data_IF_579963776117
#
_entry.id   IF_579963776117
#
_cell.length_a   1.000
_cell.length_b   1.000
_cell.length_c   1.000
_cell.angle_alpha   90.00
_cell.angle_beta   90.00
_cell.angle_gamma   90.00
#
_symmetry.space_group_name_H-M   'P 1'
#
loop_
_entity.id
_entity.type
_entity.pdbx_description
1 polymer ?
#
# COMPACT_ATOMS: atom_id res chain seq x y z
N UNK A 1 0.57 0.53 12.40
CA UNK A 1 1.15 1.35 13.09
C UNK A 1 1.50 2.68 13.06
N UNK A 2 1.96 3.76 13.37
CA UNK A 2 2.05 5.26 12.98
C UNK A 2 3.54 5.44 12.09
N UNK A 3 3.55 6.12 11.44
CA UNK A 3 5.19 6.38 10.18
C UNK A 3 6.42 6.54 11.13
N UNK A 4 6.40 7.38 12.05
CA UNK A 4 7.57 7.28 12.90
C UNK A 4 8.00 6.13 13.61
N UNK A 5 7.08 5.31 14.36
CA UNK A 5 7.25 3.81 14.84
C UNK A 5 7.87 3.02 13.50
N UNK A 6 7.50 2.95 12.68
CA UNK A 6 7.81 2.14 11.02
C UNK A 6 9.35 2.49 10.93
N UNK A 7 9.58 3.46 10.80
CA UNK A 7 11.17 4.20 10.67
C UNK A 7 12.11 4.42 12.13
N UNK A 8 11.70 3.29 13.15
CA UNK A 8 12.71 2.78 14.13
C UNK A 8 13.26 1.78 14.02
N UNK A 9 12.67 0.47 12.94
CA UNK A 9 12.47 -0.45 13.09
C UNK A 9 13.91 -0.49 11.68
N UNK A 10 14.80 -1.73 12.04
CA UNK A 10 15.82 -1.87 11.30
C UNK A 10 15.69 -3.36 10.47
N UNK A 11 15.21 -4.38 10.46
CA UNK A 11 15.32 -5.37 9.63
C UNK A 11 13.29 -5.49 9.00
N UNK A 12 13.66 -4.78 8.00
CA UNK A 12 12.31 -4.89 6.61
C UNK A 12 12.02 -6.27 5.88
N UNK A 13 11.39 -7.00 6.25
CA UNK A 13 11.54 -8.26 5.20
C UNK A 13 10.09 -8.90 4.96
N UNK A 14 10.34 -9.41 3.32
CA UNK A 14 8.86 -10.04 2.90
C UNK A 14 8.43 -11.22 4.46
N UNK A 15 7.02 -11.90 4.74
CA UNK A 15 7.16 -12.43 5.65
C UNK A 15 7.10 -13.82 4.44
N UNK A 16 7.43 -14.91 5.00
CA UNK A 16 7.48 -16.41 4.29
C UNK A 16 6.12 -16.70 4.03
N UNK A 17 5.80 -17.28 2.80
CA UNK A 17 4.48 -17.98 2.16
C UNK A 17 4.67 -19.20 1.93
N UNK A 18 4.60 -20.13 2.59
CA UNK A 18 4.86 -21.36 2.61
C UNK A 18 4.25 -22.29 1.10
N UNK A 19 2.71 -21.43 1.12
CA UNK A 19 2.20 -22.06 -0.32
C UNK A 19 2.05 -21.14 -1.34
N UNK A 20 2.77 -20.01 -1.31
CA UNK A 20 2.77 -19.04 -2.46
C UNK A 20 3.45 -19.70 -3.76
N UNK A 21 2.93 -19.08 -5.17
CA UNK A 21 3.13 -19.56 -6.46
C UNK A 21 4.95 -18.96 -6.41
N UNK A 22 5.11 -19.93 -7.57
CA UNK A 22 6.80 -19.50 -7.69
C UNK A 22 7.42 -18.30 -7.89
N UNK A 23 6.63 -16.95 -8.61
CA UNK A 23 7.05 -15.64 -8.78
C UNK A 23 7.37 -15.02 -7.54
N UNK A 24 6.12 -15.43 -6.61
CA UNK A 24 6.18 -15.05 -4.89
C UNK A 24 7.38 -15.21 -4.11
N UNK A 25 7.88 -16.31 -4.66
CA UNK A 25 8.99 -17.23 -4.02
C UNK A 25 10.05 -16.63 -4.09
N UNK A 26 10.31 -16.52 -5.70
CA UNK A 26 11.19 -15.81 -6.12
C UNK A 26 12.02 -14.47 -5.49
N UNK A 27 10.96 -13.59 -5.43
CA UNK A 27 11.17 -12.53 -4.82
C UNK A 27 11.36 -12.32 -3.21
N UNK A 28 10.75 -13.41 -2.42
CA UNK A 28 11.16 -13.40 -0.51
C UNK A 28 12.57 -13.96 -0.83
N UNK A 29 12.95 -14.73 -1.45
CA UNK A 29 14.46 -15.39 -1.62
C UNK A 29 15.46 -13.79 -1.99
N UNK A 30 15.00 -13.22 -2.49
CA UNK A 30 16.24 -12.17 -2.68
C UNK A 30 16.41 -10.41 -2.72
N UNK A 31 15.72 -9.91 -1.50
CA UNK A 31 15.21 -8.78 -1.79
C UNK A 31 16.00 -7.73 -0.40
N UNK A 32 16.35 -6.62 -0.62
CA UNK A 32 16.45 -5.69 0.46
C UNK A 32 15.14 -4.36 0.08
N UNK A 33 14.84 -4.36 1.63
CA UNK A 33 14.01 -3.35 1.73
C UNK A 33 14.60 -2.32 2.53
N UNK A 34 14.77 -1.04 1.71
CA UNK A 34 15.49 -0.35 2.91
C UNK A 34 14.36 1.39 3.03
N UNK A 35 14.32 2.07 4.24
CA UNK A 35 13.44 2.73 4.50
C UNK A 35 14.50 3.69 5.34
N UNK A 36 13.58 4.50 4.53
CA UNK A 36 14.27 6.40 5.09
C UNK A 36 13.36 7.05 5.89
N UNK A 37 14.01 8.18 6.31
CA UNK A 37 12.92 9.42 6.53
C UNK A 37 12.54 10.29 5.74
N UNK A 38 11.58 10.72 5.44
CA UNK A 38 11.29 11.38 4.11
C UNK A 38 11.42 13.27 4.57
N UNK A 39 10.27 13.97 4.33
CA UNK A 39 10.70 15.17 4.78
C UNK A 39 10.44 15.73 6.19
N UNK A 40 9.65 14.47 6.95
CA UNK A 40 9.22 14.97 8.26
C UNK A 40 9.50 13.21 8.96
N UNK A 41 8.90 12.96 10.32
CA UNK A 41 9.01 12.28 10.93
C UNK A 41 7.36 11.30 10.29
N UNK A 42 6.52 11.91 10.07
CA UNK A 42 5.28 11.63 9.66
C UNK A 42 5.29 10.60 8.46
N UNK A 43 6.63 10.72 7.29
CA UNK A 43 6.98 10.54 6.18
C UNK A 43 8.04 9.23 6.11
N UNK A 44 7.74 8.44 5.26
CA UNK A 44 8.98 7.51 4.96
C UNK A 44 9.14 7.27 3.44
N UNK A 45 9.94 7.20 2.89
CA UNK A 45 10.79 6.94 1.70
C UNK A 45 10.83 5.44 1.71
N UNK A 46 10.46 4.09 0.96
CA UNK A 46 10.61 3.30 1.43
C UNK A 46 11.04 2.67 -0.25
N UNK A 47 12.32 2.15 0.05
CA UNK A 47 12.91 1.19 -1.75
C UNK A 47 12.59 0.00 -1.54
N UNK A 48 12.48 -0.61 -2.05
CA UNK A 48 12.23 -2.59 -2.34
C UNK A 48 12.63 -2.45 -3.64
N UNK A 49 14.37 -3.40 -3.60
CA UNK A 49 15.11 -3.88 -4.20
C UNK A 49 14.85 -5.70 -4.36
N UNK A 50 14.32 -5.85 -5.93
CA UNK A 50 14.53 -7.52 -5.78
C UNK A 50 15.42 -8.02 -6.76
N UNK A 51 16.93 -8.41 -6.21
CA UNK A 51 17.88 -8.70 -7.29
C UNK A 51 18.09 -7.22 -7.68
N UNK A 52 18.88 -7.67 -9.19
CA UNK A 52 19.22 -6.80 -10.07
C UNK A 52 17.71 -6.38 -11.13
N UNK A 53 16.64 -7.43 -10.83
CA UNK A 53 15.48 -7.45 -11.47
C UNK A 53 14.58 -6.44 -11.83
N UNK A 54 14.27 -5.93 -10.72
CA UNK A 54 12.71 -5.08 -10.01
C UNK A 54 13.58 -3.90 -8.74
N UNK A 55 12.95 -2.92 -9.35
CA UNK A 55 13.25 -1.88 -7.86
C UNK A 55 11.50 -1.11 -8.03
N UNK A 56 11.04 -1.00 -7.06
CA UNK A 56 9.97 -0.49 -6.69
C UNK A 56 10.13 0.95 -5.65
N UNK A 57 10.16 2.02 -5.72
CA UNK A 57 10.66 3.60 -4.21
C UNK A 57 9.06 4.27 -4.93
N UNK A 58 8.61 4.04 -2.99
CA UNK A 58 7.84 5.27 -2.72
C UNK A 58 7.72 5.99 -1.31
N UNK A 59 7.00 6.67 -1.16
CA UNK A 59 6.58 7.30 -0.14
C UNK A 59 5.39 7.06 0.39
N UNK A 60 5.34 6.93 1.69
CA UNK A 60 4.57 6.57 2.31
C UNK A 60 4.16 8.39 3.44
N UNK A 61 2.71 8.62 3.61
CA UNK A 61 2.79 9.66 4.42
C UNK A 61 1.41 9.17 5.76
N UNK A 62 1.70 9.51 7.16
CA UNK A 62 1.03 9.33 8.23
C UNK A 62 -0.42 10.10 7.88
N UNK A 63 -1.39 10.38 7.39
CA UNK A 63 -2.74 10.55 7.32
C UNK A 63 -3.13 11.57 8.82
N UNK A 64 -3.34 10.76 9.52
CA UNK A 64 -3.92 11.14 10.85
C UNK A 64 -2.85 12.08 11.48
N UNK A 65 -1.28 11.84 11.25
CA UNK A 65 -0.34 13.26 11.93
C UNK A 65 0.12 14.06 11.00
N UNK A 66 -0.50 14.34 10.16
CA UNK A 66 -0.44 15.25 8.46
C UNK A 66 -1.68 16.07 8.50
N UNK A 67 -2.65 15.95 9.53
CA UNK A 67 -3.85 16.38 9.55
C UNK A 67 -4.62 16.33 8.14
N UNK A 68 -4.45 14.95 7.09
CA UNK A 68 -4.86 15.34 6.05
C UNK A 68 -6.47 15.34 5.53
N UNK A 69 -6.82 16.07 4.94
CA UNK A 69 -8.18 16.10 4.67
C UNK A 69 -8.77 15.17 3.68
N UNK A 70 -7.71 13.88 3.30
CA UNK A 70 -8.48 12.74 2.88
C UNK A 70 -8.97 11.84 3.83
N UNK A 71 -8.70 11.82 4.79
CA UNK A 71 -9.22 11.22 6.34
C UNK A 71 -11.02 11.41 6.05
N UNK A 72 -11.40 13.04 6.56
CA UNK A 72 -12.65 13.47 5.89
C UNK A 72 -13.36 12.73 4.61
N UNK A 73 -12.50 13.11 3.71
CA UNK A 73 -13.34 12.22 2.19
C UNK A 73 -13.35 10.87 2.35
N UNK A 74 -12.45 10.29 3.01
CA UNK A 74 -12.95 8.76 3.46
C UNK A 74 -13.47 8.37 4.08
N UNK A 75 -14.43 8.95 5.48
CA UNK A 75 -14.74 8.87 6.36
C UNK A 75 -16.74 9.24 5.41
N UNK A 76 -16.52 10.15 4.33
CA UNK A 76 -17.87 10.50 3.53
C UNK A 76 -18.14 9.80 2.88
N UNK A 77 -17.14 8.36 2.35
CA UNK A 77 -17.16 7.50 1.35
C UNK A 77 -17.59 5.95 2.05
N UNK A 78 -17.94 5.92 3.80
CA UNK A 78 -18.06 5.08 4.11
C UNK A 78 -19.98 5.26 3.96
N UNK A 79 -20.61 4.47 3.61
CA UNK A 79 -21.79 4.16 3.22
C UNK A 79 -22.24 3.92 5.06
N UNK A 80 -23.00 4.65 5.78
CA UNK A 80 -23.19 4.61 7.29
C UNK A 80 -25.06 3.48 7.13
N UNK A 81 -25.53 2.72 6.27
CA UNK A 81 -26.95 2.79 6.52
C UNK A 81 -26.42 1.13 6.38
N UNK A 82 -26.73 0.53 8.31
CA UNK A 82 -26.99 0.01 8.52
C UNK A 82 -28.25 -1.44 8.22
N UNK A 83 -28.55 -1.16 7.34
CA UNK A 83 -29.94 -1.85 6.13
C UNK A 83 -29.19 -2.54 5.16
N UNK A 84 -28.27 -1.86 4.26
CA UNK A 84 -27.38 -2.58 3.43
C UNK A 84 -26.72 -4.20 3.60
N UNK A 85 -27.15 -4.98 3.11
CA UNK A 85 -26.72 -6.62 2.97
C UNK A 85 -24.50 -6.30 2.76
N UNK A 86 -24.53 -4.94 2.14
CA UNK A 86 -22.78 -4.60 2.08
C UNK A 86 -22.37 -4.07 2.76
N UNK A 87 -23.11 -3.40 3.92
CA UNK A 87 -22.94 -2.92 5.27
C UNK A 87 -21.51 -3.34 6.21
N UNK A 88 -20.62 -3.10 5.63
CA UNK A 88 -19.38 -3.77 6.49
C UNK A 88 -19.28 -2.93 8.01
N UNK A 89 -19.87 -2.90 9.37
CA UNK A 89 -19.35 -2.43 10.68
C UNK A 89 -17.87 -2.02 10.74
N UNK A 90 -16.93 -3.08 9.57
CA UNK A 90 -15.32 -3.06 9.58
C UNK A 90 -15.11 -2.37 8.37
N UNK A 91 -16.25 -1.13 7.76
CA UNK A 91 -15.51 -0.02 6.52
C UNK A 91 -15.39 1.10 7.78
N UNK A 92 -15.55 1.47 9.05
CA UNK A 92 -14.72 2.52 9.56
C UNK A 92 -13.15 2.91 9.31
N UNK A 93 -12.74 4.27 9.93
CA UNK A 93 -11.87 4.48 9.48
C UNK A 93 -10.98 4.57 10.34
N UNK A 94 -9.33 3.88 10.18
CA UNK A 94 -9.03 3.50 11.68
C UNK A 94 -8.14 4.77 12.53
N UNK A 95 -8.11 5.19 13.95
CA UNK A 95 -7.75 6.10 14.31
C UNK A 95 -6.32 6.30 13.96
N UNK A 96 -5.70 5.16 13.67
CA UNK A 96 -4.19 5.45 13.14
C UNK A 96 -3.64 4.56 12.31
N UNK A 97 -2.47 4.36 11.62
CA UNK A 97 -1.73 3.83 10.69
C UNK A 97 -3.01 3.80 9.44
N UNK A 98 -3.27 4.41 9.44
CA UNK A 98 -3.67 5.05 7.84
C UNK A 98 -2.64 6.02 7.14
N UNK A 99 -2.32 5.38 5.76
CA UNK A 99 -1.19 6.30 5.45
C UNK A 99 -1.23 5.87 3.85
N UNK A 100 -1.05 7.35 3.29
CA UNK A 100 -1.26 7.45 1.72
C UNK A 100 0.33 6.74 1.29
N UNK A 101 -0.10 6.51 -0.20
CA UNK A 101 1.04 5.73 -0.87
C UNK A 101 1.46 7.36 -1.93
N UNK A 102 2.34 7.77 -2.25
CA UNK A 102 2.41 8.69 -3.22
C UNK A 102 3.75 8.23 -3.62
N UNK A 103 4.27 8.98 -4.88
CA UNK A 103 5.57 9.05 -5.70
C UNK A 103 5.84 7.81 -5.99
N UNK A 104 4.89 6.85 -6.91
CA UNK A 104 5.63 5.45 -7.20
C UNK A 104 6.34 5.61 -8.10
N UNK A 105 7.77 4.92 -7.96
CA UNK A 105 8.58 4.67 -9.22
C UNK A 105 8.86 3.28 -9.55
N UNK A 106 8.34 2.53 -10.44
CA UNK A 106 8.61 1.66 -10.64
C UNK A 106 9.88 1.25 -12.37
N UNK A 107 11.05 0.17 -11.71
CA UNK A 107 12.20 -0.29 -12.65
C UNK A 107 12.54 -1.77 -12.89
N UNK A 108 12.06 -2.18 -14.29
CA UNK A 108 12.21 -3.49 -13.76
C UNK A 108 13.23 -3.74 -15.32
N UNK A 109 13.96 -5.21 -15.44
CA UNK A 109 14.07 -5.53 -16.67
C UNK A 109 13.52 -6.06 -17.65
N UNK A 110 13.85 -6.10 -18.99
CA UNK A 110 12.59 -5.96 -19.75
C UNK A 110 12.26 -8.06 -20.12
N UNK A 111 13.33 -8.63 -19.15
CA UNK A 111 12.55 -10.07 -18.78
C UNK A 111 11.50 -10.11 -18.33
N UNK A 112 11.35 -9.33 -17.21
CA UNK A 112 10.46 -9.77 -15.75
C UNK A 112 9.29 -9.63 -16.89
N UNK A 113 8.65 -10.74 -16.65
CA UNK A 113 7.12 -11.11 -16.60
C UNK A 113 6.24 -10.06 -16.36
N UNK A 114 4.60 -9.85 -16.72
CA UNK A 114 3.61 -9.31 -15.93
C UNK A 114 3.02 -10.43 -14.59
N UNK A 115 2.91 -11.54 -14.79
CA UNK A 115 2.54 -12.17 -13.57
C UNK A 115 3.70 -11.80 -12.32
N UNK A 116 5.13 -11.72 -13.18
CA UNK A 116 6.42 -11.21 -11.80
C UNK A 116 5.84 -10.03 -11.30
N UNK A 117 5.58 -9.35 -11.83
CA UNK A 117 5.42 -7.88 -11.27
C UNK A 117 3.60 -7.68 -10.52
N UNK A 118 2.82 -8.42 -10.94
CA UNK A 118 1.74 -8.27 -9.84
C UNK A 118 2.27 -9.02 -8.62
N UNK A 119 2.73 -10.16 -8.63
CA UNK A 119 3.08 -10.67 -7.25
C UNK A 119 3.76 -9.96 -6.11
N UNK A 120 5.05 -9.44 -7.12
CA UNK A 120 5.65 -8.43 -6.74
C UNK A 120 4.89 -7.26 -5.94
N UNK A 121 3.75 -6.92 -6.97
CA UNK A 121 3.20 -5.13 -5.98
C UNK A 121 2.10 -6.25 -4.72
N UNK A 122 1.93 -7.84 -4.75
CA UNK A 122 0.94 -7.80 -4.15
C UNK A 122 1.75 -8.52 -2.36
N UNK A 123 3.29 -8.32 -2.81
CA UNK A 123 4.20 -8.63 -1.54
C UNK A 123 4.03 -7.14 -0.89
N UNK A 124 4.59 -6.00 -1.84
CA UNK A 124 4.63 -4.85 -1.47
C UNK A 124 3.49 -4.43 -0.58
N UNK A 125 2.11 -4.46 -1.44
CA UNK A 125 0.98 -4.19 -0.75
C UNK A 125 0.94 -5.13 0.99
N UNK A 126 1.68 -6.58 0.70
CA UNK A 126 0.65 -6.84 2.00
C UNK A 126 2.19 -7.10 3.41
N UNK A 127 3.53 -6.43 2.76
CA UNK A 127 4.08 -5.57 3.49
C UNK A 127 3.73 -4.17 4.18
N UNK A 128 2.98 -3.27 3.25
CA UNK A 128 2.91 -2.22 4.00
C UNK A 128 1.15 -2.65 4.27
N UNK A 129 0.47 -3.55 4.61
CA UNK A 129 -0.44 -3.97 5.25
C UNK A 129 -0.42 -4.64 6.68
N UNK A 130 0.78 -4.96 6.77
CA UNK A 130 1.09 -5.92 7.61
C UNK A 130 1.77 -4.95 9.12
N UNK A 131 2.30 -3.84 8.36
CA UNK A 131 2.78 -2.65 9.34
C UNK A 131 1.77 -1.91 9.40
N UNK A 132 0.64 -1.04 8.80
CA UNK A 132 -0.57 -0.32 8.55
C UNK A 132 -1.97 -1.09 8.69
N UNK A 133 -2.75 0.12 8.88
CA UNK A 133 -4.02 -0.68 9.12
C UNK A 133 -4.99 -0.33 8.03
N UNK A 134 -4.46 0.63 7.17
CA UNK A 134 -4.77 1.29 5.80
C UNK A 134 -3.69 1.81 5.25
N UNK A 135 -3.82 1.27 3.69
CA UNK A 135 -2.97 2.15 2.69
C UNK A 135 -4.65 2.72 1.69
N UNK A 136 -3.85 3.71 1.35
CA UNK A 136 -5.11 4.61 0.64
C UNK A 136 -3.70 5.66 -0.39
N UNK A 137 -4.57 5.64 -2.09
CA UNK A 137 -3.58 6.08 -2.94
C UNK A 137 -4.27 6.66 -4.17
N UNK A 138 -4.16 7.70 -4.73
CA UNK A 138 -4.40 8.61 -5.56
C UNK A 138 -4.38 8.08 -7.06
N UNK A 139 -5.44 7.51 -7.65
CA UNK A 139 -5.68 6.90 -8.92
C UNK A 139 -4.36 7.50 -9.85
N UNK A 140 -3.94 8.94 -9.96
CA UNK A 140 -2.83 9.58 -10.85
C UNK A 140 -1.81 8.63 -10.25
N UNK A 141 -1.55 8.31 -8.86
CA UNK A 141 -0.49 8.15 -8.37
C UNK A 141 -0.05 6.44 -8.71
N UNK A 142 -0.76 5.93 -9.01
CA UNK A 142 -0.56 3.99 -9.55
C UNK A 142 -0.94 4.05 -11.19
N UNK A 143 -1.88 5.17 -12.19
CA UNK A 143 -1.63 4.98 -13.30
C UNK A 143 -0.79 4.21 -14.14
N UNK A 144 0.64 4.61 -13.92
CA UNK A 144 2.25 3.62 -14.96
C UNK A 144 1.78 2.51 -13.98
N UNK A 145 1.21 2.00 -12.94
CA UNK A 145 1.47 0.44 -12.18
C UNK A 145 0.28 0.23 -12.21
N UNK A 146 -1.00 0.74 -12.58
CA UNK A 146 -2.54 0.12 -12.14
C UNK A 146 -2.73 -1.47 -12.75
N UNK A 147 -2.20 -1.83 -14.04
CA UNK A 147 -2.26 -2.96 -14.48
C UNK A 147 -1.65 -4.38 -13.40
N UNK A 148 -0.74 -3.77 -12.66
CA UNK A 148 0.18 -4.88 -11.46
C UNK A 148 -0.75 -5.15 -10.48
N UNK A 149 -1.62 -3.79 -10.28
CA UNK A 149 -2.38 -3.88 -8.85
C UNK A 149 -3.22 -3.91 -9.34
N UNK A 150 -4.51 -4.58 -10.01
CA UNK A 150 -5.91 -4.87 -10.51
C UNK A 150 -6.40 -5.89 -9.14
N UNK A 151 -5.63 -6.43 -8.41
CA UNK A 151 -6.19 -7.41 -7.59
C UNK A 151 -6.63 -5.86 -6.06
N UNK A 152 -5.68 -5.17 -6.07
CA UNK A 152 -5.29 -4.57 -5.39
C UNK A 152 -6.73 -3.55 -5.09
N UNK A 153 -7.12 -2.87 -6.50
CA UNK A 153 -7.80 -1.83 -6.66
C UNK A 153 -9.08 -2.22 -6.73
N UNK A 154 -9.16 -3.97 -7.22
CA UNK A 154 -10.85 -4.40 -7.27
C UNK A 154 -11.26 -4.99 -5.88
N UNK A 155 -10.49 -4.63 -5.13
CA UNK A 155 -10.56 -5.29 -3.47
C UNK A 155 -10.95 -3.99 -3.15
N UNK A 156 -10.19 -2.36 -2.91
CA UNK A 156 -10.13 -1.37 -2.57
C UNK A 156 -11.30 -0.71 -2.79
N UNK A 157 -12.11 0.09 -1.87
CA UNK A 157 -12.74 1.05 -1.53
C UNK A 157 -12.65 2.46 -2.30
N UNK A 158 -12.81 2.77 -3.67
CA UNK A 158 -13.00 4.14 -4.29
C UNK A 158 -13.76 5.06 -3.31
N UNK A 159 -13.40 6.36 -3.62
CA UNK A 159 -13.50 7.19 -2.54
C UNK A 159 -13.60 8.58 -3.53
N UNK A 160 -14.09 10.26 -3.46
CA UNK A 160 -13.48 11.05 -4.08
C UNK A 160 -12.72 12.17 -3.01
N UNK A 161 -11.41 12.80 -3.85
CA UNK A 161 -10.80 13.68 -2.79
C UNK A 161 -10.40 14.69 -3.78
N UNK A 162 -10.56 15.78 -3.66
CA UNK A 162 -10.33 17.18 -4.56
C UNK A 162 -10.33 16.72 -5.98
N UNK A 163 -11.43 16.21 -6.76
CA UNK A 163 -12.10 16.12 -7.97
C UNK A 163 -11.33 14.89 -8.61
N UNK A 164 -10.54 13.87 -7.65
CA UNK A 164 -9.87 12.76 -8.20
C UNK A 164 -10.52 11.55 -7.69
N UNK A 165 -10.52 10.47 -8.44
CA UNK A 165 -10.82 8.73 -7.86
C UNK A 165 -9.40 8.80 -7.24
N UNK A 166 -9.68 8.47 -5.90
CA UNK A 166 -8.82 7.81 -5.00
C UNK A 166 -9.42 6.59 -4.19
N UNK A 167 -8.73 5.45 -3.84
CA UNK A 167 -8.62 4.36 -3.29
C UNK A 167 -8.25 3.94 -2.12
N UNK A 168 -8.77 3.42 -1.04
CA UNK A 168 -8.60 2.89 0.28
C UNK A 168 -8.58 1.67 0.38
N UNK A 169 -7.57 0.80 1.27
CA UNK A 169 -7.55 -0.98 1.13
C UNK A 169 -6.88 -1.55 2.33
N UNK A 170 -7.66 -2.07 2.89
CA UNK A 170 -7.11 -2.93 4.10
C UNK A 170 -7.09 -4.39 4.27
N UNK A 171 -6.55 -5.08 5.38
CA UNK A 171 -7.34 -6.59 4.74
C UNK A 171 -8.29 -7.11 5.05
N UNK A 172 -8.82 -8.20 4.50
CA UNK A 172 -10.01 -8.35 4.97
C UNK A 172 -10.13 -9.23 5.92
N UNK A 173 -10.62 -8.74 7.22
CA UNK A 173 -10.58 -9.68 8.16
C UNK A 173 -10.14 -9.06 9.25
N UNK A 174 -9.56 -7.28 9.49
CA UNK A 174 -9.44 -6.32 10.42
C UNK A 174 -10.88 -5.43 10.11
#
# INVERSE_FOLDING_TARGET
>A
MRVHLFLEQSDFKFEPWEEAVPEIKKWIDDHVIAVAEGHNLNHAVIHIQCADAVSLKFGVRDLHREQSPMIAAMEDSVVSDYEDAGFDYWDSIPPFGVVELYALELTHRPDVTEAELEAFFLLAVNFLLNSFMMIAFRGSEVEHVERYMEDTIRWARAYTYQGETCFRYKHPGW
#
